data_IF_808000146183
#
_entry.id   IF_808000146183
#
_cell.length_a   1.000
_cell.length_b   1.000
_cell.length_c   1.000
_cell.angle_alpha   90.00
_cell.angle_beta   90.00
_cell.angle_gamma   90.00
#
_symmetry.space_group_name_H-M   'P 1'
#
loop_
_entity.id
_entity.type
_entity.pdbx_description
1 polymer ?
#
# COMPACT_ATOMS: atom_id res chain seq x y z
N UNK A 1 4.31 -7.43 18.17
CA UNK A 1 2.97 -5.74 17.74
C UNK A 1 3.16 -4.47 17.05
N UNK A 2 4.45 -3.97 17.92
CA UNK A 2 5.26 -2.99 17.61
C UNK A 2 6.15 -3.02 16.38
N UNK A 3 6.57 -4.33 16.04
CA UNK A 3 7.29 -4.74 14.57
C UNK A 3 6.24 -4.70 13.78
N UNK A 4 5.01 -5.25 13.54
CA UNK A 4 4.09 -5.40 12.95
C UNK A 4 3.56 -3.61 12.36
N UNK A 5 3.16 -2.87 13.30
CA UNK A 5 3.08 -1.62 13.27
C UNK A 5 3.93 -0.58 12.31
N UNK A 6 5.50 -0.63 12.75
CA UNK A 6 6.37 -0.43 11.88
C UNK A 6 6.40 -0.93 10.68
N UNK A 7 6.49 -2.11 10.36
CA UNK A 7 6.22 -2.64 8.45
C UNK A 7 5.35 -2.14 7.89
N UNK A 8 4.13 -1.95 8.58
CA UNK A 8 3.15 -1.57 8.22
C UNK A 8 3.26 -0.05 7.34
N UNK A 9 3.50 0.85 8.43
CA UNK A 9 4.16 2.00 8.14
C UNK A 9 5.00 2.19 6.70
N UNK A 10 6.22 1.26 6.75
CA UNK A 10 7.23 1.06 5.90
C UNK A 10 6.53 0.92 4.15
N UNK A 11 5.31 -0.28 4.42
CA UNK A 11 4.80 -0.22 3.06
C UNK A 11 4.13 0.78 2.43
N UNK A 12 2.98 1.32 3.89
CA UNK A 12 2.35 2.54 3.03
C UNK A 12 3.45 3.59 2.85
N UNK A 13 4.54 3.61 2.94
CA UNK A 13 5.60 4.84 3.07
C UNK A 13 5.51 5.11 1.55
N UNK A 14 6.34 3.23 1.22
CA UNK A 14 6.27 3.29 -0.42
C UNK A 14 5.41 3.31 -1.81
N UNK A 15 3.79 3.68 -1.15
CA UNK A 15 3.20 3.36 -2.00
C UNK A 15 2.79 4.66 -2.66
N UNK A 16 2.70 5.18 -3.87
CA UNK A 16 2.01 6.38 -4.23
C UNK A 16 1.16 7.03 -3.09
N UNK A 17 0.62 8.04 -3.10
CA UNK A 17 0.53 8.91 -2.34
C UNK A 17 -1.67 8.42 -2.70
N UNK A 18 -1.93 8.88 -3.46
CA UNK A 18 -3.58 8.70 -3.81
C UNK A 18 -3.32 7.09 -3.54
N UNK A 19 -3.18 6.19 -3.48
CA UNK A 19 -3.29 4.93 -3.00
C UNK A 19 -2.86 5.00 -1.74
N UNK A 20 -1.87 5.53 -1.12
CA UNK A 20 -1.74 5.44 0.32
C UNK A 20 -2.60 5.76 1.48
N UNK A 21 -3.35 6.76 0.87
CA UNK A 21 -4.27 7.53 1.36
C UNK A 21 -5.75 7.21 1.66
N UNK A 22 -5.80 6.29 0.66
CA UNK A 22 -7.04 5.28 0.62
C UNK A 22 -6.43 4.08 2.05
N UNK A 23 -5.28 3.40 1.65
CA UNK A 23 -4.45 2.47 2.12
C UNK A 23 -4.75 2.89 3.67
N UNK A 24 -4.34 4.13 4.28
CA UNK A 24 -4.10 4.32 5.80
C UNK A 24 -5.83 4.57 6.20
N UNK A 25 -6.73 5.11 5.14
CA UNK A 25 -7.92 4.86 6.01
C UNK A 25 -8.48 3.62 6.22
N UNK A 26 -8.40 2.70 5.52
CA UNK A 26 -8.64 1.18 5.91
C UNK A 26 -8.58 0.57 7.16
N UNK A 27 -6.74 0.92 7.14
CA UNK A 27 -6.06 0.56 8.16
C UNK A 27 -6.56 1.35 10.06
N UNK A 28 -7.12 2.48 9.64
CA UNK A 28 -7.69 2.67 10.80
C UNK A 28 -9.36 2.10 11.42
N UNK A 29 -9.57 1.16 10.39
CA UNK A 29 -10.80 0.96 10.40
C UNK A 29 -9.97 -0.48 11.78
N UNK A 30 -9.12 -1.15 11.44
CA UNK A 30 -8.57 -2.10 12.34
C UNK A 30 -8.47 -3.09 11.13
N UNK A 31 -8.10 -4.34 11.07
CA UNK A 31 -8.08 -5.58 10.38
C UNK A 31 -6.38 -5.75 10.32
N UNK A 32 -6.25 -6.76 9.73
CA UNK A 32 -4.61 -7.46 9.48
C UNK A 32 -4.38 -7.47 8.18
N UNK A 33 -3.93 -6.13 7.45
CA UNK A 33 -3.67 -5.91 6.37
C UNK A 33 -2.62 -7.15 5.56
N UNK A 34 -2.41 -7.70 4.46
CA UNK A 34 -2.28 -9.25 4.38
C UNK A 34 -1.45 -8.75 3.11
N UNK A 35 -2.20 -8.33 2.33
CA UNK A 35 -1.58 -8.00 0.51
C UNK A 35 -2.57 -6.98 0.02
N UNK A 36 -1.73 -6.04 -0.76
CA UNK A 36 -2.07 -4.83 -1.33
C UNK A 36 -1.75 -5.09 -2.84
N UNK A 37 -2.85 -5.06 -4.17
CA UNK A 37 -2.71 -5.72 -5.25
C UNK A 37 -3.35 -4.54 -6.13
N UNK A 38 -1.99 -4.29 -6.83
CA UNK A 38 -2.24 -2.75 -7.55
C UNK A 38 -1.74 -3.47 -9.19
N UNK A 39 -2.81 -3.08 -9.86
CA UNK A 39 -2.55 -3.79 -11.03
C UNK A 39 -3.10 -2.96 -12.26
N UNK A 40 -2.28 -2.03 -13.41
CA UNK A 40 -2.78 -0.87 -13.75
C UNK A 40 -4.31 -1.37 -14.79
N UNK A 41 -4.88 -0.55 -14.43
CA UNK A 41 -6.90 -0.76 -15.05
C UNK A 41 -7.91 -1.63 -13.97
N UNK A 42 -6.72 -2.03 -13.39
CA UNK A 42 -7.58 -2.91 -12.24
C UNK A 42 -8.29 -2.06 -10.96
N UNK A 43 -9.43 -3.03 -10.26
CA UNK A 43 -9.74 -1.82 -8.46
C UNK A 43 -8.32 -2.45 -7.83
N UNK A 44 -8.25 -1.27 -7.13
CA UNK A 44 -7.26 -1.59 -5.78
C UNK A 44 -7.88 -2.30 -4.81
N UNK A 45 -7.32 -3.88 -4.91
CA UNK A 45 -7.48 -4.77 -3.38
C UNK A 45 -6.54 -5.42 -2.71
N UNK A 46 -7.27 -5.31 -1.48
CA UNK A 46 -6.03 -5.65 -0.42
C UNK A 46 -6.90 -7.07 0.51
N UNK A 47 -5.94 -7.51 1.07
CA UNK A 47 -6.47 -8.72 1.51
C UNK A 47 -6.52 -8.59 3.10
N UNK A 48 -7.24 -8.04 3.41
CA UNK A 48 -7.33 -7.99 5.66
C UNK A 48 -8.19 -9.15 5.73
N UNK A 49 -7.50 -9.83 7.12
CA UNK A 49 -7.97 -10.81 7.70
C UNK A 49 -9.02 -11.86 6.87
N UNK A 50 -7.65 -12.16 6.02
CA UNK A 50 -8.03 -13.38 5.05
C UNK A 50 -9.65 -13.22 4.36
N UNK A 51 -9.51 -12.15 4.49
CA UNK A 51 -10.79 -11.40 3.12
C UNK A 51 -10.54 -10.16 1.99
N UNK A 52 -10.77 -10.49 0.67
CA UNK A 52 -10.47 -10.29 -0.12
C UNK A 52 -11.43 -8.44 -0.22
N UNK A 53 -10.92 -7.38 -0.43
CA UNK A 53 -11.33 -6.09 -0.08
C UNK A 53 -11.14 -5.32 -1.39
N UNK A 54 -12.08 -4.99 -1.95
CA UNK A 54 -11.85 -3.81 -3.35
C UNK A 54 -12.10 -2.15 -2.52
N UNK A 55 -11.06 -1.49 -2.58
CA UNK A 55 -10.97 -0.21 -2.01
C UNK A 55 -11.14 0.98 -2.60
N UNK A 56 -12.27 2.07 -2.74
CA UNK A 56 -12.98 2.40 -1.21
C UNK A 56 -13.99 1.76 -0.56
N UNK A 57 -13.90 0.86 0.67
CA UNK A 57 -15.42 0.26 0.71
C UNK A 57 -16.31 1.19 0.97
N UNK A 58 -17.68 1.46 0.67
CA UNK A 58 -18.85 1.96 0.16
C UNK A 58 -18.51 3.26 -0.48
N UNK A 59 -18.11 3.16 -1.52
CA UNK A 59 -17.59 4.29 -2.75
C UNK A 59 -17.40 3.51 -4.04
N UNK A 60 -16.92 4.35 -4.91
CA UNK A 60 -16.63 3.68 -6.36
C UNK A 60 -15.49 3.38 -5.87
N UNK A 61 -14.85 2.01 -6.84
CA UNK A 61 -13.52 1.34 -6.56
C UNK A 61 -12.79 3.10 -7.25
N UNK A 62 -11.45 2.48 -6.77
CA UNK A 62 -10.32 3.48 -7.27
C UNK A 62 -9.63 2.40 -8.00
N UNK A 63 -9.41 2.70 -9.39
CA UNK A 63 -8.79 1.87 -10.35
C UNK A 63 -7.30 2.36 -10.88
N UNK A 64 -6.30 1.79 -10.16
CA UNK A 64 -4.89 1.41 -10.39
C UNK A 64 -4.36 2.16 -11.77
N UNK A 65 -3.88 3.66 -11.66
CA UNK A 65 -3.06 3.99 -12.93
C UNK A 65 -1.89 3.60 -13.14
N UNK A 66 -1.15 3.84 -14.17
CA UNK A 66 0.15 3.80 -14.41
C UNK A 66 0.95 4.61 -13.80
N UNK A 67 0.36 5.89 -13.65
CA UNK A 67 1.55 6.96 -12.81
C UNK A 67 1.51 6.32 -11.30
N UNK A 68 0.14 5.66 -10.93
CA UNK A 68 0.56 5.28 -9.16
C UNK A 68 1.24 4.35 -9.23
N UNK A 69 1.59 2.87 -10.14
CA UNK A 69 2.22 2.54 -10.17
C UNK A 69 4.06 2.77 -10.50
N UNK A 70 4.16 3.84 -11.42
CA UNK A 70 5.16 4.40 -11.51
C UNK A 70 5.72 5.07 -10.08
N UNK A 71 4.67 5.41 -9.57
CA UNK A 71 5.33 6.52 -8.26
C UNK A 71 5.64 5.36 -7.11
N UNK A 72 4.85 3.97 -7.51
CA UNK A 72 5.18 3.94 -6.04
C UNK A 72 6.41 2.89 -6.45
N UNK A 73 6.78 2.64 -7.65
CA UNK A 73 8.28 1.62 -8.00
C UNK A 73 9.23 3.09 -7.16
N UNK A 74 9.20 4.34 -7.67
CA UNK A 74 10.21 5.52 -7.51
C UNK A 74 10.29 5.57 -6.66
N UNK A 75 9.09 5.22 -5.46
CA UNK A 75 9.56 5.50 -3.67
C UNK A 75 10.24 4.18 -3.74
N UNK A 76 9.46 3.00 -3.77
CA UNK A 76 10.31 1.78 -3.62
C UNK A 76 12.07 1.72 -3.72
N UNK A 77 12.10 2.23 -4.83
CA UNK A 77 13.92 2.13 -5.56
C UNK A 77 14.84 2.89 -4.34
N UNK A 78 14.04 4.10 -4.40
CA UNK A 78 14.81 4.94 -3.31
C UNK A 78 14.71 4.28 -1.65
N UNK A 79 13.95 3.56 -1.31
CA UNK A 79 13.74 2.93 0.12
C UNK A 79 14.76 2.09 -0.49
N UNK A 80 15.06 1.20 -0.98
CA UNK A 80 15.81 0.25 -1.12
C UNK A 80 17.28 0.93 -1.21
N UNK A 81 17.58 2.05 -1.91
CA UNK A 81 19.02 2.10 -1.73
C UNK A 81 19.40 2.83 -0.54
N UNK A 82 18.36 3.65 -0.15
CA UNK A 82 18.80 3.96 1.72
C UNK A 82 19.28 3.06 2.39
N UNK A 83 18.11 2.03 2.18
CA UNK A 83 18.50 0.55 3.69
C UNK A 83 19.38 -0.13 3.05
N UNK A 84 19.77 -0.41 1.62
CA UNK A 84 21.14 -0.72 1.31
C UNK A 84 22.59 -0.12 1.94
N UNK A 85 22.60 1.37 1.81
CA UNK A 85 23.47 2.60 2.34
C UNK A 85 23.74 2.39 3.58
N UNK A 86 22.26 2.28 4.63
CA UNK A 86 22.57 2.44 5.42
C UNK A 86 23.27 0.98 6.63
N UNK A 87 23.20 0.11 5.62
CA UNK A 87 23.63 -1.53 6.00
C UNK A 87 25.69 -1.45 5.90
N UNK A 88 25.49 -0.62 5.14
CA UNK A 88 26.90 -0.67 4.89
C UNK A 88 27.83 0.08 5.67
#
# INVERSE_FOLDING_TARGET
MEKTGKKISHVTGVLARSVRIIIENILREGGALQEIRMRIGQPLTVMIDGEEQILPLKERAHIVTKEEIKETIEYMSRYSLYAYENEI
#
